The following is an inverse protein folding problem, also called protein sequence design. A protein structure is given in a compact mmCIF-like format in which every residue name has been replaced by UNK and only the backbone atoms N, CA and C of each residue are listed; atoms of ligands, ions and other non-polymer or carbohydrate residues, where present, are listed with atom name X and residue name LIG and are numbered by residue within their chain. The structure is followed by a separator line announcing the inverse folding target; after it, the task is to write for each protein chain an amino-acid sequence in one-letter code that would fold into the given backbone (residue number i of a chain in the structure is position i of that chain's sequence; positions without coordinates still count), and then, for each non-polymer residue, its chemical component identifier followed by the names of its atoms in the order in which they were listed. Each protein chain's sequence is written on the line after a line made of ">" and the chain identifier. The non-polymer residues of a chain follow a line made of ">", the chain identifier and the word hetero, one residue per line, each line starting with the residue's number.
data_IF_782323624425
#
_entry.id   IF_782323624425
#
_cell.length_a   1.000
_cell.length_b   1.000
_cell.length_c   1.000
_cell.angle_alpha   90.00
_cell.angle_beta   90.00
_cell.angle_gamma   90.00
#
_symmetry.space_group_name_H-M   'P 1'
#
loop_
_entity.id
_entity.type
_entity.pdbx_description
1 polymer ?
#
# COMPACT_ATOMS: atom_id res chain seq x y z
N UNK A 1 -9.85 -6.69 -11.77
CA UNK A 1 -8.81 -5.19 -11.60
C UNK A 1 -7.92 -5.38 -13.01
N UNK A 2 -7.63 -4.59 -13.66
CA UNK A 2 -6.67 -4.24 -14.72
C UNK A 2 -5.28 -3.40 -14.23
N UNK A 3 -4.45 -3.63 -15.20
CA UNK A 3 -2.98 -3.33 -14.70
C UNK A 3 -3.17 -1.39 -14.43
N UNK A 4 -4.22 -0.70 -15.25
CA UNK A 4 -4.40 0.12 -15.25
C UNK A 4 -4.83 0.85 -14.24
N UNK A 5 -6.14 0.16 -13.76
CA UNK A 5 -6.85 0.13 -12.45
C UNK A 5 -6.04 0.09 -11.02
N UNK A 6 -5.34 -0.78 -11.19
CA UNK A 6 -4.30 -1.15 -10.25
C UNK A 6 -3.54 -0.14 -10.24
N UNK A 7 -2.56 0.06 -11.06
CA UNK A 7 -1.66 1.34 -11.01
C UNK A 7 -2.39 2.64 -10.40
N UNK A 8 -3.50 3.10 -11.16
CA UNK A 8 -4.17 3.89 -10.31
C UNK A 8 -4.09 4.28 -8.97
N UNK A 9 -5.29 3.24 -8.71
CA UNK A 9 -5.43 2.35 -7.83
C UNK A 9 -4.16 2.59 -6.11
N UNK A 10 -2.89 1.83 -6.53
CA UNK A 10 -1.91 1.85 -6.16
C UNK A 10 -1.16 3.76 -5.87
N UNK A 11 -1.37 4.54 -6.21
CA UNK A 11 -0.55 5.46 -6.58
C UNK A 11 -1.56 7.07 -5.52
N UNK A 12 -3.21 6.37 -6.20
CA UNK A 12 -4.11 7.02 -5.15
C UNK A 12 -4.21 6.81 -3.70
N UNK A 13 -3.89 5.58 -3.02
CA UNK A 13 -3.36 4.70 -2.14
C UNK A 13 -2.16 5.47 -1.41
N UNK A 14 -1.29 5.22 -2.12
CA UNK A 14 0.20 5.78 -1.70
C UNK A 14 0.83 6.57 -1.54
N UNK A 15 -0.26 7.95 -2.35
CA UNK A 15 0.61 9.53 -2.32
C UNK A 15 -0.59 10.37 -1.00
N UNK A 16 -1.74 9.00 -0.51
CA UNK A 16 -2.82 10.00 0.08
C UNK A 16 -2.22 10.81 1.58
N UNK A 17 -1.50 10.30 1.71
CA UNK A 17 -0.74 11.85 3.20
C UNK A 17 -0.59 13.31 2.32
N UNK A 18 0.29 13.03 1.31
CA UNK A 18 0.39 14.13 0.08
C UNK A 18 -0.60 15.14 -0.29
N UNK A 19 -1.35 14.04 -1.16
CA UNK A 19 -2.81 15.03 -1.78
C UNK A 19 -3.88 15.28 -0.93
N UNK A 20 -4.15 14.84 0.22
CA UNK A 20 -5.29 14.40 0.85
C UNK A 20 -6.35 14.65 0.20
N UNK A 21 -6.76 13.60 -0.87
CA UNK A 21 -8.12 13.89 -1.62
C UNK A 21 -9.25 13.12 -1.04
N UNK A 22 -8.51 11.65 -0.62
CA UNK A 22 -9.27 10.73 0.09
C UNK A 22 -8.84 10.58 1.35
N UNK A 23 -9.60 11.59 2.54
CA UNK A 23 -9.58 10.35 3.32
C UNK A 23 -10.04 10.05 4.36
N UNK A 24 -10.74 8.44 3.04
CA UNK A 24 -10.89 7.26 3.53
C UNK A 24 -9.79 6.12 3.20
N UNK A 25 -8.53 6.88 2.35
CA UNK A 25 -7.07 6.34 1.60
C UNK A 25 -6.58 5.27 3.14
N UNK A 26 -6.09 4.24 2.72
CA UNK A 26 -5.36 3.67 3.44
C UNK A 26 -4.33 4.39 4.82
N UNK A 27 -3.22 5.31 3.88
CA UNK A 27 -2.94 5.56 4.72
C UNK A 27 -3.44 6.90 5.51
N UNK A 28 -4.10 7.64 5.03
CA UNK A 28 -4.88 8.70 5.80
C UNK A 28 -5.90 8.05 6.41
N UNK A 29 -6.30 6.62 7.20
CA UNK A 29 -6.88 6.30 7.94
C UNK A 29 -6.19 5.84 9.12
N UNK A 30 -4.66 5.71 8.59
CA UNK A 30 -3.58 4.60 9.53
C UNK A 30 -3.73 5.82 10.38
N UNK A 31 -3.10 7.03 9.55
CA UNK A 31 -2.61 8.47 10.09
C UNK A 31 -3.69 9.42 11.25
N UNK A 32 -4.95 8.67 10.80
CA UNK A 32 -5.91 9.08 11.85
C UNK A 32 -6.25 8.27 13.38
N UNK A 33 -5.28 7.18 13.12
CA UNK A 33 -5.89 6.25 14.50
C UNK A 33 -6.89 5.06 14.02
N UNK A 34 -7.52 5.25 12.94
CA UNK A 34 -8.61 4.46 12.70
C UNK A 34 -8.32 3.32 11.75
N UNK A 35 -9.07 1.87 11.82
CA UNK A 35 -8.25 0.73 11.14
C UNK A 35 -8.97 0.89 9.44
N UNK A 36 -8.27 0.59 8.86
CA UNK A 36 -8.47 0.10 7.24
C UNK A 36 -9.42 -0.13 7.57
N UNK A 37 -10.89 0.23 5.77
CA UNK A 37 -11.96 0.04 5.55
C UNK A 37 -11.80 -1.64 4.91
N UNK A 38 -12.97 -2.48 5.57
CA UNK A 38 -12.65 -3.48 5.27
C UNK A 38 -12.72 -3.61 3.75
N UNK A 39 -11.39 -4.77 3.87
CA UNK A 39 -11.09 -5.31 2.28
C UNK A 39 -10.19 -4.00 1.36
N UNK A 40 -10.00 -3.11 2.21
CA UNK A 40 -9.01 -2.26 1.42
C UNK A 40 -7.79 -2.89 1.63
N UNK A 41 -7.02 -3.84 2.77
CA UNK A 41 -5.86 -4.43 2.35
C UNK A 41 -5.82 -5.32 0.97
N UNK A 42 -6.82 -6.20 1.66
CA UNK A 42 -6.92 -7.28 0.23
C UNK A 42 -6.98 -6.73 -0.77
N UNK A 43 -7.44 -5.42 -1.38
CA UNK A 43 -7.65 -4.56 -2.51
C UNK A 43 -6.15 -4.51 -3.08
N UNK A 44 -5.52 -3.97 -2.15
CA UNK A 44 -3.90 -3.23 -2.01
C UNK A 44 -3.32 -4.38 -2.50
N UNK A 45 -2.87 -6.01 -1.96
CA UNK A 45 -2.23 -6.86 -2.19
C UNK A 45 -2.43 -7.45 -3.41
N UNK A 46 -4.05 -7.08 -3.84
CA UNK A 46 -4.28 -7.58 -4.94
C UNK A 46 -3.66 -7.06 -6.29
N UNK A 47 -3.36 -5.48 -5.77
CA UNK A 47 -3.35 -4.57 -7.01
C UNK A 47 -1.89 -4.93 -6.69
N UNK A 48 -1.18 -4.99 -6.00
CA UNK A 48 0.46 -5.61 -6.14
C UNK A 48 0.75 -6.51 -6.85
N UNK A 49 -0.18 -7.80 -6.40
CA UNK A 49 0.12 -8.92 -7.54
C UNK A 49 -0.13 -8.38 -8.71
N UNK A 50 -1.12 -8.04 -9.29
CA UNK A 50 -1.71 -7.41 -10.64
C UNK A 50 -0.25 -6.83 -11.29
N UNK A 51 0.09 -5.89 -10.57
CA UNK A 51 1.14 -4.84 -10.89
C UNK A 51 2.77 -5.63 -10.97
N UNK A 52 3.08 -6.85 -10.17
CA UNK A 52 3.85 -7.86 -10.50
C UNK A 52 4.20 -8.30 -11.45
N UNK A 53 2.83 -8.92 -11.88
CA UNK A 53 2.50 -9.98 -13.11
C UNK A 53 2.25 -9.32 -14.50
N UNK A 54 2.29 -7.93 -14.39
CA UNK A 54 1.84 -6.76 -15.49
C UNK A 54 3.30 -6.48 -15.91
N UNK A 55 4.49 -6.23 -14.77
CA UNK A 55 5.40 -5.60 -15.41
C UNK A 55 6.63 -7.42 -15.45
N UNK A 56 5.62 -8.35 -15.89
CA UNK A 56 6.56 -9.51 -16.68
C UNK A 56 7.13 -9.35 -17.73
N UNK A 57 5.75 -8.96 -18.67
CA UNK A 57 5.67 -8.28 -19.85
C UNK A 57 6.46 -7.06 -20.16
N UNK A 58 6.18 -5.94 -19.71
CA UNK A 58 6.67 -4.86 -19.80
C UNK A 58 7.78 -4.21 -18.85
N UNK A 59 8.90 -4.60 -18.32
CA UNK A 59 9.84 -3.96 -16.80
C UNK A 59 9.88 -2.53 -16.42
N UNK A 60 8.73 -1.01 -17.18
CA UNK A 60 8.76 -0.38 -16.56
C UNK A 60 8.45 0.41 -15.52
N UNK A 61 8.55 0.80 -14.91
CA UNK A 61 8.11 1.50 -13.90
C UNK A 61 8.42 2.99 -13.88
N UNK A 62 7.06 3.68 -14.23
CA UNK A 62 7.77 5.28 -13.94
C UNK A 62 7.35 5.82 -12.62
N UNK A 63 8.11 7.08 -11.92
CA UNK A 63 8.30 7.68 -11.29
C UNK A 63 7.35 7.69 -10.01
N UNK A 64 5.68 8.37 -10.45
CA UNK A 64 5.09 8.39 -9.71
C UNK A 64 5.19 7.00 -9.48
N UNK A 65 4.70 6.04 -9.61
CA UNK A 65 4.09 4.54 -9.41
C UNK A 65 5.16 3.91 -8.55
N UNK A 66 6.71 4.38 -8.80
CA UNK A 66 7.81 4.06 -7.36
C UNK A 66 7.70 5.08 -6.72
N UNK A 67 7.62 6.32 -6.51
CA UNK A 67 7.10 7.22 -5.07
C UNK A 67 6.17 6.16 -4.80
N UNK A 68 4.70 6.13 -4.67
CA UNK A 68 3.81 5.92 -4.53
C UNK A 68 3.91 4.33 -3.41
N UNK A 69 4.67 3.53 -4.56
CA UNK A 69 4.70 2.46 -3.85
C UNK A 69 6.02 2.07 -2.61
N UNK A 70 6.79 2.81 -2.90
CA UNK A 70 7.76 3.47 -1.44
C UNK A 70 6.95 3.98 -0.65
N UNK A 71 6.23 5.08 -0.34
CA UNK A 71 5.59 6.10 0.35
C UNK A 71 4.91 4.70 1.49
N UNK A 72 3.40 3.61 0.49
CA UNK A 72 3.25 2.87 0.87
C UNK A 72 3.52 1.68 1.76
N UNK A 73 4.81 1.43 1.46
CA UNK A 73 5.27 0.46 2.11
C UNK A 73 6.43 1.02 3.42
N UNK A 74 6.55 2.21 3.11
CA UNK A 74 7.06 3.10 4.55
C UNK A 74 6.21 3.14 6.05
N UNK A 75 5.29 4.51 4.58
CA UNK A 75 4.46 5.45 5.77
C UNK A 75 3.46 4.16 6.37
N UNK A 76 2.67 3.05 6.02
CA UNK A 76 1.99 2.53 6.79
C UNK A 76 2.96 1.92 7.84
N UNK A 77 3.83 1.46 8.01
CA UNK A 77 4.56 1.30 9.04
C UNK A 77 4.88 2.14 9.73
N UNK A 78 5.20 3.07 9.64
CA UNK A 78 5.39 4.61 10.32
C UNK A 78 3.80 4.75 11.35
N UNK A 79 2.81 4.88 10.41
CA UNK A 79 1.67 5.11 10.82
C UNK A 79 1.02 4.35 11.54
N UNK A 80 1.04 2.72 11.71
CA UNK A 80 0.76 2.15 12.61
C UNK A 80 1.35 1.92 14.06
N UNK A 81 2.91 2.23 13.64
CA UNK A 81 3.63 2.23 15.12
C UNK A 81 3.55 3.82 15.66
N UNK A 82 2.71 4.83 15.01
CA UNK A 82 2.63 5.92 15.55
C UNK A 82 0.71 5.93 16.44
N UNK A 83 0.39 4.96 15.69
CA UNK A 83 -1.06 4.93 16.45
C UNK A 83 -0.84 3.73 17.65
N UNK A 84 -0.06 2.78 17.72
CA UNK A 84 0.30 1.90 18.17
C UNK A 84 0.87 2.49 19.93
N UNK A 85 1.90 3.43 19.43
CA UNK A 85 2.35 4.38 20.59
C UNK A 85 1.22 5.06 21.45
N UNK A 86 -0.06 5.55 20.11
CA UNK A 86 -1.01 6.37 21.21
C UNK A 86 -1.68 5.24 21.74
N UNK A 87 -1.86 4.15 22.02
CA UNK A 87 -3.00 3.49 22.49
C UNK A 87 -3.90 2.65 21.28
N UNK A 88 -3.71 3.32 20.02
CA UNK A 88 -5.02 3.16 18.77
C UNK A 88 -5.03 0.99 18.76
N UNK A 89 -6.38 0.73 19.35
CA UNK A 89 -6.70 -0.75 18.72
C UNK A 89 -6.27 -1.25 17.61
N UNK A 90 -5.34 -1.50 16.55
CA UNK A 90 -5.52 -1.66 15.81
C UNK A 90 -5.60 -2.86 15.24
N UNK A 91 -6.47 -3.75 14.52
CA UNK A 91 -6.66 -5.25 13.81
C UNK A 91 -6.14 -6.06 14.07
N UNK A 92 -6.30 -7.28 14.78
CA UNK A 92 -5.37 -8.37 14.92
C UNK A 92 -5.02 -8.82 13.66
N UNK A 93 -4.11 -8.84 12.89
CA UNK A 93 -3.38 -8.88 11.79
C UNK A 93 -2.85 -7.76 11.08
N UNK A 94 -3.14 -7.15 11.38
CA UNK A 94 -3.06 -5.59 10.80
C UNK A 94 -1.33 -5.37 10.49
N UNK A 95 -0.74 -5.62 11.65
CA UNK A 95 1.01 -5.57 11.25
C UNK A 95 1.24 -6.64 10.13
N UNK A 96 0.84 -8.30 10.30
CA UNK A 96 1.29 -8.68 9.42
C UNK A 96 0.64 -8.62 7.97
N UNK A 97 -0.43 -7.98 7.82
CA UNK A 97 -0.72 -7.52 6.43
C UNK A 97 0.27 -6.11 5.80
N UNK A 98 0.55 -5.61 6.71
CA UNK A 98 1.73 -4.40 6.03
C UNK A 98 3.12 -5.09 5.99
N UNK A 99 3.56 -6.11 6.57
CA UNK A 99 4.52 -6.79 6.42
C UNK A 99 4.48 -7.12 4.78
N UNK A 100 3.43 -7.56 4.65
CA UNK A 100 2.75 -8.68 3.04
C UNK A 100 2.65 -7.65 2.05
N UNK A 101 2.62 -6.34 2.47
CA UNK A 101 2.23 -5.13 1.31
C UNK A 101 4.31 -5.14 0.81
N UNK A 102 4.81 -5.02 1.89
CA UNK A 102 6.22 -4.45 1.91
C UNK A 102 7.19 -5.38 1.02
N UNK A 103 6.71 -6.67 1.46
CA UNK A 103 6.99 -7.68 0.71
C UNK A 103 7.04 -8.15 -0.70
N UNK A 104 5.75 -7.53 -0.92
CA UNK A 104 5.01 -7.42 -1.82
C UNK A 104 5.47 -6.19 -3.19
N UNK A 105 5.73 -5.32 -2.27
CA UNK A 105 6.57 -3.59 -3.00
C UNK A 105 7.99 -4.13 -3.22
N UNK A 106 8.52 -5.20 -2.49
CA UNK A 106 9.93 -5.61 -2.42
C UNK A 106 9.75 -6.22 -3.83
N UNK A 107 8.95 -7.18 -4.12
CA UNK A 107 8.61 -8.38 -4.82
C UNK A 107 8.66 -7.95 -6.21
N UNK A 108 8.20 -6.57 -6.23
CA UNK A 108 7.73 -5.66 -7.53
C UNK A 108 8.70 -4.74 -8.12
N UNK A 109 9.72 -4.40 -7.16
CA UNK A 109 11.15 -4.23 -7.06
C UNK A 109 12.31 -4.66 -7.67
N UNK A 110 12.42 -6.46 -7.01
CA UNK A 110 13.66 -7.33 -7.79
C UNK A 110 12.87 -8.27 -8.76
N UNK A 111 11.47 -7.96 -8.98
CA UNK A 111 11.17 -8.95 -9.88
C UNK A 111 10.91 -10.24 -9.56
N UNK A 112 11.13 -10.71 -8.25
CA UNK A 112 11.03 -11.75 -8.04
C UNK A 112 9.82 -12.19 -6.66
N UNK A 113 8.68 -13.17 -7.01
CA UNK A 113 7.75 -12.90 -5.87
C UNK A 113 7.70 -14.25 -5.35
N UNK A 114 8.42 -14.10 -3.76
CA UNK A 114 7.98 -15.04 -2.89
C UNK A 114 7.47 -14.60 -1.60
#
# INVERSE_FOLDING_TARGET
>A
MDYKTARSFLIDQGTALETKKNPDAFLMRLKQGQPPVPGQVTSILLALKILFESLQESPMLDRQLISALHLLSVESLQEFEAGFRKGVSWPPLLKEDLNRIAIAVKNIFSGVWK
#
